data_IF_411694608777
#
_entry.id   IF_411694608777
#
_cell.length_a   1.000
_cell.length_b   1.000
_cell.length_c   1.000
_cell.angle_alpha   90.00
_cell.angle_beta   90.00
_cell.angle_gamma   90.00
#
_symmetry.space_group_name_H-M   'P 1'
#
loop_
_entity.id
_entity.type
_entity.pdbx_description
1 polymer ?
#
# COMPACT_ATOMS: atom_id res chain seq x y z
N UNK A 1 0.23 1.33 -18.49
CA UNK A 1 -1.66 1.07 -18.08
C UNK A 1 -1.69 -0.09 -18.32
N UNK A 2 -2.74 -0.96 -17.48
CA UNK A 2 -3.22 -2.39 -17.79
C UNK A 2 -4.36 -2.36 -18.84
N UNK A 3 -4.71 -3.37 -19.49
CA UNK A 3 -5.82 -3.62 -20.00
C UNK A 3 -6.70 -4.24 -19.02
N UNK A 4 -8.09 -3.80 -18.51
CA UNK A 4 -9.11 -4.44 -17.71
C UNK A 4 -10.28 -4.73 -18.84
N UNK A 5 -10.87 -5.69 -17.91
CA UNK A 5 -12.01 -6.59 -19.26
C UNK A 5 -13.23 -6.19 -18.40
N UNK A 6 -13.96 -5.80 -19.07
CA UNK A 6 -15.66 -5.96 -18.74
C UNK A 6 -16.25 -7.16 -18.67
N UNK A 7 -16.21 -8.11 -17.29
CA UNK A 7 -16.79 -9.07 -17.33
C UNK A 7 -18.41 -8.95 -16.70
N UNK A 8 -19.25 -9.67 -17.69
CA UNK A 8 -20.74 -9.80 -18.02
C UNK A 8 -20.94 -10.79 -16.96
N UNK A 9 -21.13 -10.70 -15.59
CA UNK A 9 -21.20 -11.25 -14.18
C UNK A 9 -22.86 -11.83 -14.38
N UNK A 10 -23.73 -12.91 -14.74
CA UNK A 10 -24.91 -13.15 -14.23
C UNK A 10 -25.41 -13.43 -13.32
N UNK A 11 -24.95 -13.07 -12.08
CA UNK A 11 -25.22 -12.91 -10.60
C UNK A 11 -25.11 -11.74 -10.05
N UNK A 12 -24.14 -11.08 -10.79
CA UNK A 12 -23.47 -9.54 -10.00
C UNK A 12 -23.26 -8.29 -10.91
N UNK A 13 -23.62 -8.34 -11.64
CA UNK A 13 -24.21 -7.53 -13.08
C UNK A 13 -22.49 -7.11 -13.80
N UNK A 14 -22.83 -6.38 -14.95
CA UNK A 14 -21.60 -6.00 -15.55
C UNK A 14 -20.17 -5.03 -14.42
N UNK A 15 -19.73 -6.09 -14.45
CA UNK A 15 -18.06 -5.34 -13.21
C UNK A 15 -17.00 -5.52 -14.23
N UNK A 16 -15.79 -4.75 -13.90
CA UNK A 16 -14.74 -4.98 -14.14
C UNK A 16 -13.54 -5.95 -13.73
N UNK A 17 -13.58 -6.89 -14.25
CA UNK A 17 -12.50 -7.90 -13.98
C UNK A 17 -11.82 -6.84 -12.66
N UNK A 18 -11.55 -8.20 -12.04
CA UNK A 18 -10.30 -8.12 -10.54
C UNK A 18 -8.82 -8.63 -10.75
N UNK A 19 -8.10 -8.30 -10.77
CA UNK A 19 -6.44 -8.58 -11.14
C UNK A 19 -5.99 -8.81 -9.26
N UNK A 20 -5.97 -9.77 -9.09
CA UNK A 20 -5.51 -10.30 -7.56
C UNK A 20 -3.88 -9.99 -7.67
N UNK A 21 -3.22 -9.07 -8.31
CA UNK A 21 -2.28 -8.36 -8.67
C UNK A 21 -1.93 -7.28 -8.38
N UNK A 22 -3.57 -6.68 -8.73
CA UNK A 22 -3.70 -5.31 -8.95
C UNK A 22 -4.58 -4.49 -7.95
N UNK A 23 -4.37 -3.49 -6.99
CA UNK A 23 -5.57 -3.06 -6.43
C UNK A 23 -6.69 -1.69 -7.02
N UNK A 24 -8.03 -1.90 -6.65
CA UNK A 24 -8.82 -1.05 -7.57
C UNK A 24 -8.23 0.37 -7.42
N UNK A 25 -8.10 0.85 -8.40
CA UNK A 25 -7.44 2.04 -8.78
C UNK A 25 -6.07 2.47 -8.55
N UNK A 26 -5.49 1.28 -8.12
CA UNK A 26 -3.88 1.33 -7.67
C UNK A 26 -3.08 1.67 -9.10
N UNK A 27 -2.52 2.37 -8.91
CA UNK A 27 -1.06 2.23 -9.88
C UNK A 27 0.14 2.04 -10.01
N UNK A 28 0.09 1.47 -8.46
CA UNK A 28 0.85 0.25 -8.15
C UNK A 28 0.97 -1.57 -8.19
N UNK A 29 1.33 -2.04 -8.70
CA UNK A 29 0.52 -4.02 -8.07
C UNK A 29 1.16 -3.98 -6.64
N UNK A 30 0.16 -5.06 -6.27
CA UNK A 30 0.63 -5.52 -4.79
C UNK A 30 2.37 -5.81 -4.91
N UNK A 31 2.71 -6.61 -5.61
CA UNK A 31 3.99 -7.09 -5.12
C UNK A 31 5.23 -5.94 -5.43
N UNK A 32 4.75 -5.03 -5.58
CA UNK A 32 5.76 -3.63 -5.94
C UNK A 32 5.59 -2.91 -5.04
N UNK A 33 4.20 -2.75 -4.02
CA UNK A 33 4.38 -2.02 -2.54
C UNK A 33 4.71 -3.44 -1.62
N UNK A 34 4.81 -4.52 -1.72
CA UNK A 34 5.18 -5.42 -0.50
C UNK A 34 6.52 -5.19 -0.39
N UNK A 35 7.07 -5.21 -1.63
CA UNK A 35 9.05 -5.18 -2.28
C UNK A 35 9.07 -3.71 -0.95
N UNK A 36 8.50 -2.64 -1.52
CA UNK A 36 8.53 -1.32 -0.98
C UNK A 36 9.05 -1.47 0.52
N UNK A 37 7.71 -1.78 0.87
CA UNK A 37 7.68 -2.32 2.68
C UNK A 37 8.36 -3.06 3.13
N UNK A 38 8.96 -4.24 2.76
CA UNK A 38 10.09 -5.15 3.04
C UNK A 38 11.40 -4.19 2.91
N UNK A 39 11.49 -3.27 1.92
CA UNK A 39 13.18 -2.42 2.34
C UNK A 39 12.63 -1.54 3.65
N UNK A 40 11.56 -0.93 3.49
CA UNK A 40 11.26 0.35 4.62
C UNK A 40 11.73 -0.58 5.82
N UNK A 41 11.43 -1.85 5.72
CA UNK A 41 11.45 -2.69 7.72
C UNK A 41 13.59 -2.71 7.51
N UNK A 42 14.14 -1.81 6.50
CA UNK A 42 15.26 -2.46 6.97
C UNK A 42 16.10 -0.97 6.85
N UNK A 43 15.52 0.09 6.06
CA UNK A 43 15.95 1.86 5.79
C UNK A 43 14.95 2.26 6.12
N UNK A 44 15.60 4.22 5.54
CA UNK A 44 14.49 5.45 5.66
C UNK A 44 13.57 5.09 4.54
N UNK A 45 13.06 5.71 4.54
CA UNK A 45 11.66 5.87 3.50
C UNK A 45 12.37 6.80 2.38
N UNK A 46 12.85 7.70 2.78
CA UNK A 46 13.94 8.54 1.91
C UNK A 46 14.81 8.11 0.95
N UNK A 47 15.63 6.79 1.27
CA UNK A 47 16.41 5.95 0.74
C UNK A 47 15.25 4.82 0.12
N UNK A 48 14.45 4.32 0.24
CA UNK A 48 13.95 3.22 0.20
C UNK A 48 12.56 4.35 -1.35
N UNK A 49 12.75 5.24 -1.10
CA UNK A 49 12.06 6.56 -2.32
C UNK A 49 13.13 6.37 -3.37
N UNK A 50 14.29 6.55 -3.10
CA UNK A 50 15.37 6.82 -3.73
C UNK A 50 15.40 5.19 -4.51
N UNK A 51 15.78 4.38 -4.30
CA UNK A 51 16.13 2.72 -4.44
C UNK A 51 14.87 2.48 -5.92
N UNK A 52 13.47 2.61 -5.38
CA UNK A 52 11.93 2.62 -6.19
C UNK A 52 11.50 3.39 -7.09
N UNK A 53 12.60 4.07 -7.39
CA UNK A 53 12.57 5.68 -8.25
C UNK A 53 11.25 6.33 -7.69
N UNK A 54 10.82 6.18 -6.63
CA UNK A 54 9.27 6.80 -6.16
C UNK A 54 9.20 8.09 -5.27
N UNK A 55 8.18 8.86 -5.53
CA UNK A 55 7.76 9.94 -4.79
C UNK A 55 7.75 9.39 -3.10
N UNK A 56 8.41 10.48 -2.06
CA UNK A 56 8.59 10.00 -0.65
C UNK A 56 7.32 9.91 0.12
N UNK A 57 6.01 10.78 -0.99
CA UNK A 57 4.92 10.07 0.17
C UNK A 57 4.30 8.88 -0.06
N UNK A 58 4.39 8.70 -1.62
CA UNK A 58 3.98 7.21 -2.07
C UNK A 58 4.72 6.02 -1.01
N UNK A 59 6.03 6.58 -0.80
CA UNK A 59 6.16 5.10 -0.15
C UNK A 59 5.55 4.95 1.32
N UNK A 60 6.04 6.36 1.88
CA UNK A 60 5.58 6.82 3.32
C UNK A 60 3.82 5.95 3.14
N UNK A 61 2.79 6.42 2.33
CA UNK A 61 2.16 5.52 2.31
C UNK A 61 1.88 4.46 2.14
N UNK A 62 2.98 3.88 1.47
CA UNK A 62 2.70 1.94 1.28
C UNK A 62 2.89 1.87 2.64
N UNK A 63 4.03 2.16 3.41
CA UNK A 63 4.87 1.88 4.62
C UNK A 63 4.00 1.40 5.80
N UNK A 64 3.16 2.84 5.84
CA UNK A 64 1.79 2.88 6.56
C UNK A 64 0.78 1.61 6.19
N UNK A 65 0.14 1.92 5.66
CA UNK A 65 -0.47 0.65 5.09
C UNK A 65 -0.24 -0.90 5.62
N UNK A 66 1.15 -0.54 5.29
CA UNK A 66 1.97 -2.19 5.39
C UNK A 66 1.87 -2.20 7.00
N UNK A 67 2.04 -1.47 7.37
CA UNK A 67 2.10 -1.84 9.26
C UNK A 67 0.41 -1.41 9.56
N UNK A 68 -0.14 -0.95 9.25
CA UNK A 68 -1.99 -1.28 9.49
C UNK A 68 -2.13 -2.74 9.54
N UNK A 69 -1.62 -3.38 8.47
CA UNK A 69 -2.13 -4.81 7.90
C UNK A 69 -1.28 -5.95 8.93
N UNK A 70 -0.09 -5.71 9.23
CA UNK A 70 1.06 -6.26 10.17
C UNK A 70 0.90 -5.82 11.34
N UNK A 71 0.67 -5.10 12.14
CA UNK A 71 0.73 -4.82 13.11
C UNK A 71 -1.01 -4.53 14.18
N UNK A 72 -1.99 -4.14 13.29
CA UNK A 72 -3.09 -3.94 13.84
C UNK A 72 -2.95 -2.74 14.23
N UNK A 73 -4.71 -2.16 15.16
CA UNK A 73 -4.63 -0.68 15.82
C UNK A 73 -3.39 -1.11 16.88
N UNK A 74 -2.82 0.73 16.76
CA UNK A 74 -2.01 1.06 17.36
C UNK A 74 -2.74 1.52 19.10
N UNK A 75 -1.50 0.45 20.15
CA UNK A 75 -2.15 0.99 21.50
C UNK A 75 -1.66 2.16 21.83
N UNK A 76 -2.06 3.77 22.06
CA UNK A 76 -1.07 4.92 22.82
C UNK A 76 -1.42 5.06 24.55
N UNK A 77 -2.02 3.92 25.20
CA UNK A 77 -2.66 4.12 26.59
C UNK A 77 -1.31 4.42 27.16
N UNK A 78 0.06 4.10 26.94
CA UNK A 78 1.08 4.50 27.35
C UNK A 78 1.80 5.64 27.20
N UNK A 79 1.32 6.15 26.21
CA UNK A 79 2.23 7.52 25.73
C UNK A 79 0.65 8.83 26.37
N UNK A 80 1.74 9.39 26.64
CA UNK A 80 1.53 11.00 27.43
C UNK A 80 2.25 12.22 26.45
N UNK A 81 1.61 12.83 25.67
CA UNK A 81 2.23 14.26 25.22
C UNK A 81 2.78 15.34 26.51
N UNK A 82 3.57 15.27 26.62
CA UNK A 82 4.42 16.06 27.90
C UNK A 82 4.06 17.90 27.24
N UNK A 83 3.62 18.49 27.73
CA UNK A 83 2.90 20.08 27.14
C UNK A 83 4.11 20.59 27.63
N UNK A 84 4.87 22.04 27.50
CA UNK A 84 5.96 22.27 27.55
C UNK A 84 5.57 23.36 28.53
#
# INVERSE_FOLDING_TARGET
MVSRLRLACAHCRPRLERLDWLDRHARLTRWLADNVARLCAATTIVHAAHWFGLDGQTVKRIDVQHLERTLGPIDLSGVTVRDG
#
